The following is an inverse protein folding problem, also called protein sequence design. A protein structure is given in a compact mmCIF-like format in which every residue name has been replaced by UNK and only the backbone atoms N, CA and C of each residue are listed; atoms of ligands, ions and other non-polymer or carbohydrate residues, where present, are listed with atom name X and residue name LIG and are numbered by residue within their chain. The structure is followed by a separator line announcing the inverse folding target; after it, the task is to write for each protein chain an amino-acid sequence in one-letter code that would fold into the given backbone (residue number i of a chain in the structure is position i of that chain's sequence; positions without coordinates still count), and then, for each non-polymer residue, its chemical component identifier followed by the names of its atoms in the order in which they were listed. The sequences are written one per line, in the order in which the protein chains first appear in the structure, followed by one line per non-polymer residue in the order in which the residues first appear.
data_IF_566320613435
#
_entry.id   IF_566320613435
#
_cell.length_a   1.000
_cell.length_b   1.000
_cell.length_c   1.000
_cell.angle_alpha   90.00
_cell.angle_beta   90.00
_cell.angle_gamma   90.00
#
_symmetry.space_group_name_H-M   'P 1'
#
loop_
_entity.id
_entity.type
_entity.pdbx_description
1 polymer ?
#
# COMPACT_ATOMS: atom_id res chain seq x y z
N UNK A 1 -63.77 -17.29 -39.63
CA UNK A 1 -62.08 -17.58 -39.90
C UNK A 1 -61.65 -16.38 -39.35
N UNK A 2 -60.43 -17.37 -37.95
CA UNK A 2 -60.71 -16.82 -36.55
C UNK A 2 -59.29 -15.81 -37.05
N UNK A 3 -59.33 -14.58 -35.92
CA UNK A 3 -58.68 -13.39 -35.76
C UNK A 3 -57.64 -13.60 -34.94
N UNK A 4 -56.57 -13.66 -35.13
CA UNK A 4 -54.85 -14.01 -34.50
C UNK A 4 -54.53 -12.56 -33.73
N UNK A 5 -55.03 -12.86 -32.96
CA UNK A 5 -54.26 -11.43 -32.11
C UNK A 5 -53.47 -11.54 -30.93
N UNK A 6 -52.00 -11.47 -31.45
CA UNK A 6 -51.15 -12.25 -30.57
C UNK A 6 -49.46 -11.61 -30.59
N UNK A 7 -49.84 -10.03 -31.03
CA UNK A 7 -48.91 -9.20 -31.68
C UNK A 7 -47.84 -8.25 -30.69
N UNK A 8 -49.00 -7.37 -29.78
CA UNK A 8 -48.44 -6.55 -29.03
C UNK A 8 -47.46 -6.71 -27.39
N UNK A 9 -48.12 -7.63 -27.11
CA UNK A 9 -47.84 -8.41 -25.37
C UNK A 9 -46.37 -8.49 -25.55
N UNK A 10 -45.61 -9.24 -26.05
CA UNK A 10 -44.61 -9.60 -26.52
C UNK A 10 -43.70 -8.81 -26.51
N UNK A 11 -43.69 -7.95 -27.30
CA UNK A 11 -42.45 -6.59 -27.47
C UNK A 11 -42.51 -5.87 -26.75
N UNK A 12 -43.09 -5.90 -26.02
CA UNK A 12 -43.61 -4.83 -24.05
C UNK A 12 -43.29 -5.39 -22.94
N UNK A 13 -42.92 -6.97 -22.94
CA UNK A 13 -42.64 -7.42 -22.01
C UNK A 13 -41.17 -7.81 -22.65
N UNK A 14 -40.88 -8.17 -23.66
CA UNK A 14 -39.34 -7.77 -24.19
C UNK A 14 -38.28 -6.61 -23.63
N UNK A 15 -39.10 -5.28 -23.70
CA UNK A 15 -38.57 -4.13 -23.19
C UNK A 15 -38.42 -3.96 -21.99
N UNK A 16 -39.07 -4.10 -21.16
CA UNK A 16 -39.39 -4.56 -19.65
C UNK A 16 -38.23 -5.08 -18.80
N UNK A 17 -38.51 -6.34 -19.95
CA UNK A 17 -36.91 -7.28 -19.70
C UNK A 17 -36.04 -6.62 -19.73
N UNK A 18 -35.59 -6.16 -20.75
CA UNK A 18 -34.13 -5.45 -21.24
C UNK A 18 -33.95 -4.12 -20.20
N UNK A 19 -34.87 -3.43 -20.47
CA UNK A 19 -34.75 -2.37 -18.95
C UNK A 19 -34.43 -2.69 -18.29
N UNK A 20 -34.93 -4.05 -17.57
CA UNK A 20 -34.66 -4.61 -15.92
C UNK A 20 -33.35 -5.21 -15.95
N UNK A 21 -32.79 -5.81 -16.81
CA UNK A 21 -31.00 -6.61 -17.03
C UNK A 21 -30.35 -4.86 -16.54
N UNK A 22 -30.45 -4.23 -17.98
CA UNK A 22 -29.83 -3.27 -17.79
C UNK A 22 -29.79 -2.19 -16.66
N UNK A 23 -30.58 -2.00 -15.93
CA UNK A 23 -30.86 -1.86 -14.95
C UNK A 23 -29.69 -2.63 -13.45
N UNK A 24 -30.12 -3.84 -13.67
CA UNK A 24 -29.57 -4.47 -12.88
C UNK A 24 -27.84 -4.88 -13.35
N UNK A 25 -27.26 -5.14 -14.15
CA UNK A 25 -26.00 -4.49 -14.73
C UNK A 25 -25.31 -3.29 -14.45
N UNK A 26 -26.07 -2.31 -14.41
CA UNK A 26 -25.56 -1.29 -13.92
C UNK A 26 -25.79 -1.13 -12.36
N UNK A 27 -25.92 -1.50 -11.45
CA UNK A 27 -26.05 -1.70 -10.29
C UNK A 27 -25.35 -2.90 -9.70
N UNK A 28 -24.74 -3.90 -10.48
CA UNK A 28 -23.52 -4.83 -10.40
C UNK A 28 -22.76 -4.50 -10.70
N UNK A 29 -22.36 -3.48 -11.58
CA UNK A 29 -21.25 -2.36 -12.06
C UNK A 29 -20.73 -1.31 -10.75
N UNK A 30 -21.70 -0.82 -10.34
CA UNK A 30 -21.48 0.53 -9.45
C UNK A 30 -20.95 -0.73 -7.77
N UNK A 31 -21.96 -1.74 -7.75
CA UNK A 31 -21.54 -2.65 -6.95
C UNK A 31 -20.00 -3.11 -6.74
N UNK A 32 -19.34 -3.84 -7.78
CA UNK A 32 -18.22 -4.05 -8.19
C UNK A 32 -17.21 -3.04 -8.16
N UNK A 33 -17.70 -1.84 -8.53
CA UNK A 33 -16.75 -0.60 -8.26
C UNK A 33 -16.49 -0.55 -6.92
N UNK A 34 -17.65 -0.31 -6.13
CA UNK A 34 -17.31 0.11 -4.84
C UNK A 34 -16.46 -1.36 -3.75
N UNK A 35 -17.10 -2.06 -4.36
CA UNK A 35 -16.54 -3.29 -3.65
C UNK A 35 -14.70 -3.40 -3.79
N UNK A 36 -14.09 -2.93 -5.41
CA UNK A 36 -12.91 -2.98 -5.59
C UNK A 36 -12.29 -1.53 -5.06
N UNK A 37 -13.08 -0.93 -4.51
CA UNK A 37 -12.36 0.58 -3.78
C UNK A 37 -12.12 -0.17 -2.43
N UNK A 38 -13.64 -0.34 -1.84
CA UNK A 38 -13.43 -0.79 -0.53
C UNK A 38 -12.50 -1.62 0.03
N UNK A 39 -11.82 -2.90 -1.16
CA UNK A 39 -10.63 -3.52 -1.37
C UNK A 39 -9.23 -3.06 -1.37
N UNK A 40 -9.65 -1.68 -2.05
CA UNK A 40 -8.31 -1.09 -2.03
C UNK A 40 -7.84 -0.16 -0.61
N UNK A 41 -8.90 0.72 0.18
CA UNK A 41 -8.83 1.04 0.96
C UNK A 41 -8.65 0.76 2.50
N UNK A 42 -8.29 -0.69 2.59
CA UNK A 42 -9.18 -1.40 3.72
C UNK A 42 -8.08 -1.31 5.38
N UNK A 43 -6.66 -0.55 4.69
CA UNK A 43 -6.07 0.43 6.09
C UNK A 43 -6.23 1.45 6.01
N UNK A 44 -7.18 2.36 5.33
CA UNK A 44 -6.99 3.98 5.18
C UNK A 44 -7.35 4.39 5.95
N UNK A 45 -8.41 3.64 6.47
CA UNK A 45 -9.35 4.55 7.48
C UNK A 45 -8.30 4.38 9.13
N UNK A 46 -8.07 2.64 9.58
CA UNK A 46 -7.43 2.90 10.43
C UNK A 46 -6.39 3.36 10.87
N UNK A 47 -5.69 4.02 9.81
CA UNK A 47 -4.40 5.60 9.46
C UNK A 47 -4.86 6.50 9.93
N UNK A 48 -6.61 6.85 10.06
CA UNK A 48 -6.24 8.65 10.45
C UNK A 48 -5.99 9.13 11.44
N UNK A 49 -5.28 10.10 11.68
CA UNK A 49 -4.83 10.43 12.79
C UNK A 49 -3.42 10.88 13.02
N UNK A 50 -2.59 10.88 13.84
CA UNK A 50 -1.48 12.07 13.86
C UNK A 50 -0.35 10.77 14.48
N UNK A 51 0.95 10.70 13.67
CA UNK A 51 1.37 9.43 14.05
C UNK A 51 2.84 10.13 13.94
N UNK A 52 3.40 10.01 15.49
CA UNK A 52 5.27 10.15 15.63
C UNK A 52 5.71 8.88 15.46
N UNK A 53 7.22 9.84 14.88
CA UNK A 53 8.57 8.44 14.32
C UNK A 53 8.53 7.97 15.93
N UNK A 54 8.94 6.40 15.86
CA UNK A 54 9.14 6.14 17.29
C UNK A 54 10.61 5.49 16.67
N UNK A 55 10.82 4.39 16.05
CA UNK A 55 12.34 3.79 15.70
C UNK A 55 12.19 3.68 14.08
N UNK A 56 13.56 3.26 13.64
CA UNK A 56 13.82 2.67 12.30
C UNK A 56 14.67 1.32 12.69
N UNK A 57 14.07 0.14 12.49
CA UNK A 57 15.50 -0.80 12.68
C UNK A 57 15.30 -1.76 11.51
N UNK A 58 17.08 -2.60 11.33
CA UNK A 58 17.43 -3.05 10.56
C UNK A 58 17.51 -4.29 10.66
N UNK A 59 16.99 -5.43 10.33
CA UNK A 59 16.86 -6.89 10.27
C UNK A 59 17.24 -7.77 9.14
N UNK A 60 18.52 -7.58 8.95
CA UNK A 60 19.24 -7.71 7.85
C UNK A 60 20.17 -8.82 8.43
N UNK A 61 20.42 -10.14 7.19
CA UNK A 61 20.39 -11.80 7.52
C UNK A 61 21.72 -11.47 5.98
N UNK A 62 22.39 -11.94 6.60
CA UNK A 62 23.72 -12.36 5.58
C UNK A 62 24.52 -11.57 4.90
N UNK A 63 25.06 -10.50 5.18
CA UNK A 63 25.31 -9.26 4.77
C UNK A 63 26.04 -8.53 5.70
N UNK A 64 26.45 -6.99 4.84
CA UNK A 64 27.11 -5.88 5.39
C UNK A 64 25.88 -5.46 6.77
N UNK A 65 25.42 -5.63 7.50
CA UNK A 65 24.90 -5.52 8.42
C UNK A 65 25.56 -4.22 9.39
N UNK A 66 26.45 -4.04 9.45
CA UNK A 66 27.20 -2.89 10.20
C UNK A 66 26.67 -1.72 9.36
N UNK A 67 27.02 -1.45 7.97
CA UNK A 67 27.15 -0.66 7.04
C UNK A 67 25.78 -0.60 6.86
N UNK A 68 24.90 -0.97 7.43
CA UNK A 68 23.43 -0.72 6.82
C UNK A 68 22.56 -0.15 8.03
N UNK A 69 23.32 -0.70 9.29
CA UNK A 69 22.47 -0.38 10.65
C UNK A 69 23.00 0.69 10.84
N UNK A 70 24.55 1.42 10.44
CA UNK A 70 25.00 2.63 10.61
C UNK A 70 24.55 3.78 9.52
N UNK A 71 24.40 3.66 8.47
CA UNK A 71 23.11 4.12 7.80
C UNK A 71 21.86 4.57 8.16
N UNK A 72 21.01 3.22 8.99
CA UNK A 72 19.85 3.41 9.55
C UNK A 72 19.83 4.52 10.73
N UNK A 73 21.27 4.14 11.67
CA UNK A 73 20.78 5.09 12.99
C UNK A 73 20.79 6.48 12.72
N UNK A 74 22.02 6.91 11.29
CA UNK A 74 22.45 8.21 10.69
C UNK A 74 20.84 8.58 10.36
N UNK A 75 20.14 8.26 9.94
CA UNK A 75 18.43 8.33 9.17
C UNK A 75 17.65 8.40 10.35
N UNK A 76 17.61 7.39 10.95
CA UNK A 76 16.59 7.67 12.45
C UNK A 76 16.97 9.13 13.40
N UNK A 77 18.07 9.31 13.59
CA UNK A 77 18.33 10.96 13.93
C UNK A 77 17.48 11.68 13.13
N UNK A 78 17.47 11.88 11.79
CA UNK A 78 16.87 12.90 10.92
C UNK A 78 15.28 12.81 10.85
N UNK A 79 14.93 11.22 11.13
CA UNK A 79 13.27 11.21 11.62
C UNK A 79 13.22 11.84 12.64
N UNK A 80 14.07 11.82 13.77
CA UNK A 80 13.59 12.49 15.15
C UNK A 80 12.37 12.99 15.30
N UNK A 81 11.20 13.13 15.59
CA UNK A 81 10.35 14.23 15.97
C UNK A 81 9.59 14.80 14.16
N UNK A 82 10.08 13.60 13.99
CA UNK A 82 8.59 13.57 12.33
C UNK A 82 7.28 13.20 12.94
N UNK A 83 6.33 13.87 12.23
CA UNK A 83 5.20 13.16 12.59
C UNK A 83 4.33 13.19 11.31
N UNK A 84 3.28 12.01 10.98
CA UNK A 84 2.61 11.95 9.73
C UNK A 84 1.02 11.71 9.93
N UNK A 85 0.81 12.56 9.29
CA UNK A 85 -0.43 13.43 9.93
C UNK A 85 -1.74 12.52 8.28
N UNK A 86 -2.68 11.68 8.69
CA UNK A 86 -3.53 11.17 8.30
C UNK A 86 -4.90 12.14 8.21
N UNK A 87 -5.32 12.17 7.28
CA UNK A 87 -7.03 12.45 7.07
C UNK A 87 -8.01 11.96 5.81
N UNK A 88 -9.12 12.02 5.97
CA UNK A 88 -10.01 11.63 4.59
C UNK A 88 -10.60 13.55 4.33
N UNK A 89 -10.14 13.51 2.88
CA UNK A 89 -10.82 14.49 2.23
C UNK A 89 -11.86 13.91 1.50
N UNK A 90 -13.78 14.64 2.46
CA UNK A 90 -14.36 13.83 1.47
C UNK A 90 -14.76 12.69 1.59
N UNK A 91 -15.61 12.10 0.63
CA UNK A 91 -16.39 10.49 0.68
C UNK A 91 -14.85 9.77 -0.28
N UNK A 92 -14.16 10.29 -0.70
CA UNK A 92 -13.28 9.60 -1.65
C UNK A 92 -11.60 9.86 -1.84
N UNK A 93 -11.19 10.53 -1.14
CA UNK A 93 -9.43 10.33 -1.24
C UNK A 93 -9.03 10.61 0.65
N UNK A 94 -8.39 9.68 0.61
CA UNK A 94 -7.22 9.72 1.46
C UNK A 94 -6.15 10.52 1.60
N UNK A 95 -5.87 11.61 2.38
CA UNK A 95 -4.49 12.32 2.30
C UNK A 95 -3.70 12.45 3.47
N UNK A 96 -2.45 12.92 2.97
CA UNK A 96 -1.18 12.34 3.97
C UNK A 96 -0.73 14.01 4.01
N UNK A 97 -0.11 14.18 4.99
CA UNK A 97 1.26 15.21 5.38
C UNK A 97 2.39 14.74 6.14
N UNK A 98 3.16 15.26 6.15
CA UNK A 98 4.47 15.29 7.06
C UNK A 98 4.63 16.60 7.67
N UNK A 99 4.63 16.65 8.59
CA UNK A 99 4.64 17.68 10.17
C UNK A 99 6.06 17.37 10.31
N UNK A 100 6.31 18.71 11.02
CA UNK A 100 8.14 19.04 11.30
C UNK A 100 8.83 18.73 10.44
N UNK A 101 8.68 18.92 9.14
CA UNK A 101 9.91 18.69 8.15
C UNK A 101 10.05 20.10 6.88
N UNK A 102 10.75 20.88 6.95
CA UNK A 102 11.16 21.57 5.55
C UNK A 102 11.82 21.07 4.46
N UNK A 103 11.07 21.09 3.07
CA UNK A 103 9.90 21.52 2.63
C UNK A 103 8.62 20.66 3.55
N UNK A 104 7.34 21.18 3.55
CA UNK A 104 6.34 20.67 4.35
C UNK A 104 6.19 19.84 2.61
N UNK A 105 5.66 18.35 2.93
CA UNK A 105 5.83 17.33 2.19
C UNK A 105 3.78 16.79 2.44
N UNK A 106 3.17 16.90 1.58
CA UNK A 106 1.58 16.41 1.39
C UNK A 106 1.57 15.51 0.15
N UNK A 107 0.01 15.48 0.04
CA UNK A 107 -0.23 14.32 -0.79
C UNK A 107 -1.45 13.16 -0.83
N UNK A 108 -1.60 12.25 -1.65
CA UNK A 108 -2.87 11.14 -1.20
C UNK A 108 -2.11 9.96 -1.26
N UNK A 109 -3.22 8.79 -0.68
CA UNK A 109 -2.37 7.80 -0.26
C UNK A 109 -3.16 6.74 -0.60
N UNK A 110 -2.91 5.43 -0.92
CA UNK A 110 -4.17 4.49 -1.17
C UNK A 110 -3.18 2.70 -0.60
N UNK A 111 -3.82 2.38 0.06
CA UNK A 111 -3.24 1.30 0.40
C UNK A 111 -4.28 -0.20 -0.34
N UNK A 112 -3.26 -1.36 -0.57
CA UNK A 112 -3.62 -2.35 -1.49
C UNK A 112 -3.73 -3.44 -0.14
N UNK A 113 -4.60 -4.15 -0.35
CA UNK A 113 -4.65 -5.17 0.07
C UNK A 113 -3.93 -6.42 0.22
N UNK A 114 -2.57 -6.89 1.20
CA UNK A 114 -2.22 -8.17 0.97
C UNK A 114 -2.26 -8.98 2.49
N UNK A 115 -3.35 -9.99 2.51
CA UNK A 115 -3.89 -10.75 3.52
C UNK A 115 -4.71 -10.79 4.24
N UNK A 116 -6.04 -11.27 3.72
CA UNK A 116 -7.44 -11.60 4.87
C UNK A 116 -6.62 -12.88 5.65
N UNK A 117 -6.22 -12.06 6.97
CA UNK A 117 -6.30 -13.42 8.35
C UNK A 117 -5.80 -13.32 9.42
N UNK A 118 -4.34 -12.41 8.85
CA UNK A 118 -3.22 -12.34 9.93
C UNK A 118 -3.46 -11.31 10.47
N UNK A 119 -3.56 -11.20 12.23
CA UNK A 119 -3.19 -10.18 12.46
C UNK A 119 -1.78 -10.07 12.97
N UNK A 120 -1.06 -8.79 13.18
CA UNK A 120 -1.56 -7.91 12.44
C UNK A 120 -1.89 -7.53 11.00
N UNK A 121 -3.17 -6.43 11.01
CA UNK A 121 -4.01 -6.17 9.23
C UNK A 121 -2.39 -5.36 8.77
N UNK A 122 -2.45 -5.88 8.11
CA UNK A 122 -0.97 -5.85 7.00
C UNK A 122 -1.33 -5.87 5.20
N UNK A 123 -1.08 -4.56 4.75
CA UNK A 123 -0.99 -4.74 2.87
C UNK A 123 -0.05 -3.86 3.02
N UNK A 124 0.23 -3.02 1.81
CA UNK A 124 1.08 -2.11 0.96
C UNK A 124 0.50 -1.00 0.75
N UNK A 125 1.06 0.05 0.96
CA UNK A 125 1.35 1.44 0.79
C UNK A 125 1.21 2.29 -0.28
N UNK A 126 0.77 2.96 -1.33
CA UNK A 126 1.39 4.07 -2.03
C UNK A 126 1.24 5.17 -1.70
N UNK A 127 1.58 6.28 -1.78
CA UNK A 127 1.84 7.81 -1.52
C UNK A 127 2.17 8.18 -2.72
N UNK A 128 1.42 9.07 -3.44
CA UNK A 128 1.39 10.22 -4.17
C UNK A 128 1.31 11.46 -3.90
N UNK A 129 2.82 11.88 -4.07
CA UNK A 129 2.69 13.41 -3.69
C UNK A 129 2.62 14.67 -4.21
N UNK A 130 1.58 15.76 -3.54
CA UNK A 130 1.56 16.74 -4.53
C UNK A 130 2.55 17.44 -4.60
N UNK A 131 3.18 17.70 -3.31
CA UNK A 131 4.34 18.46 -2.95
C UNK A 131 5.24 17.94 -2.27
N UNK A 132 6.76 17.97 -2.15
CA UNK A 132 7.51 17.46 -1.72
C UNK A 132 8.38 15.85 -1.84
N UNK A 133 9.16 15.57 -0.79
CA UNK A 133 9.75 14.49 -1.03
C UNK A 133 8.83 13.07 -0.67
N UNK A 134 8.96 11.59 -1.36
CA UNK A 134 8.09 10.65 -1.71
C UNK A 134 8.27 10.33 0.03
N UNK A 135 7.42 9.88 0.65
CA UNK A 135 7.42 9.33 1.72
C UNK A 135 8.54 8.34 2.30
N UNK A 136 8.60 7.26 1.21
CA UNK A 136 9.65 6.20 0.56
C UNK A 136 10.73 6.43 1.33
N UNK A 137 11.14 7.35 0.01
CA UNK A 137 12.20 7.79 -0.35
C UNK A 137 13.14 8.92 1.57
N UNK A 138 12.25 9.55 1.88
CA UNK A 138 12.45 10.26 3.07
C UNK A 138 13.02 9.27 3.82
N UNK A 139 11.83 7.75 4.54
CA UNK A 139 12.09 6.79 4.99
C UNK A 139 13.25 6.16 4.93
N UNK A 140 13.60 5.49 3.39
CA UNK A 140 14.40 4.72 3.42
C UNK A 140 15.35 4.73 2.37
N UNK A 141 15.67 6.05 1.61
CA UNK A 141 16.50 6.57 0.22
C UNK A 141 18.19 6.03 1.07
N UNK A 142 18.23 5.94 2.49
CA UNK A 142 19.44 5.01 2.60
C UNK A 142 20.17 3.97 2.46
N UNK A 143 18.83 2.72 2.16
CA UNK A 143 19.05 1.75 1.29
C UNK A 143 18.92 1.37 -0.11
N UNK A 144 19.50 3.04 -0.55
CA UNK A 144 19.13 3.03 -1.99
C UNK A 144 20.54 2.40 -2.72
N UNK A 145 20.98 1.77 -3.66
CA UNK A 145 21.62 1.01 -4.38
C UNK A 145 21.80 -0.32 -3.80
N UNK A 146 21.10 -0.69 -2.95
CA UNK A 146 21.60 -1.92 -2.37
C UNK A 146 20.59 -3.09 -3.68
N UNK A 147 21.29 -4.46 -3.99
CA UNK A 147 20.99 -4.83 -4.97
C UNK A 147 19.83 -5.95 -4.14
N UNK A 148 19.22 -6.66 -4.61
CA UNK A 148 18.40 -7.31 -4.36
C UNK A 148 18.52 -8.39 -6.07
N UNK A 149 18.53 -9.59 -5.76
CA UNK A 149 18.54 -10.87 -6.26
C UNK A 149 16.49 -11.32 -6.51
N UNK A 150 16.31 -11.49 -7.62
CA UNK A 150 14.57 -12.38 -8.11
C UNK A 150 14.94 -13.58 -8.61
N UNK A 151 14.71 -14.31 -8.51
CA UNK A 151 14.54 -16.17 -9.08
C UNK A 151 13.20 -15.90 -9.94
N UNK A 152 13.71 -15.67 -11.53
CA UNK A 152 12.75 -15.71 -12.45
C UNK A 152 12.20 -17.24 -12.12
N UNK A 153 10.79 -17.17 -13.07
CA UNK A 153 10.08 -18.80 -13.13
C UNK A 153 10.81 -19.61 -14.29
N UNK A 154 11.73 -19.08 -14.97
CA UNK A 154 12.46 -20.39 -16.09
C UNK A 154 13.51 -20.39 -15.58
N UNK A 155 13.99 -20.01 -14.02
CA UNK A 155 15.46 -20.14 -13.19
C UNK A 155 16.54 -19.64 -13.45
N UNK A 156 16.63 -18.09 -14.08
CA UNK A 156 17.36 -17.44 -13.94
C UNK A 156 17.12 -16.43 -13.00
N UNK A 157 18.48 -15.29 -12.95
CA UNK A 157 18.76 -14.96 -11.73
C UNK A 157 18.54 -13.77 -11.70
N UNK A 158 17.64 -12.52 -11.70
CA UNK A 158 18.13 -11.16 -12.18
C UNK A 158 18.21 -10.67 -10.67
N UNK A 159 19.40 -9.96 -11.27
CA UNK A 159 19.82 -8.82 -10.01
C UNK A 159 19.89 -7.65 -10.24
N UNK A 160 18.86 -6.46 -9.08
CA UNK A 160 17.65 -5.88 -10.10
C UNK A 160 18.22 -4.54 -8.04
N UNK A 161 18.13 -3.58 -8.70
CA UNK A 161 18.50 -2.50 -7.37
C UNK A 161 17.22 -2.91 -6.45
N UNK A 162 17.53 -2.36 -4.99
CA UNK A 162 16.11 -2.28 -4.21
C UNK A 162 15.05 -1.09 -4.98
N UNK A 163 13.55 -1.28 -5.01
CA UNK A 163 12.60 -0.58 -5.64
C UNK A 163 12.14 -0.46 -3.69
N UNK A 164 11.89 1.16 -3.67
CA UNK A 164 11.58 1.50 -2.39
C UNK A 164 10.38 2.14 -2.12
N UNK A 165 9.34 2.43 -3.31
CA UNK A 165 8.57 3.12 -3.82
C UNK A 165 6.95 2.29 -3.21
N UNK A 166 7.34 1.52 -2.52
CA UNK A 166 5.89 0.66 -2.03
C UNK A 166 6.23 -0.56 -0.97
N UNK A 167 6.47 0.28 0.23
CA UNK A 167 6.24 0.07 0.89
C UNK A 167 5.06 -1.14 1.87
N UNK A 168 5.85 -2.22 2.81
CA UNK A 168 4.40 -2.51 3.31
C UNK A 168 3.98 -2.05 4.82
N UNK A 169 2.54 -1.95 4.79
CA UNK A 169 1.92 -1.44 6.21
C UNK A 169 1.54 -2.58 7.10
N UNK A 170 1.87 -2.18 7.90
CA UNK A 170 1.12 -3.30 9.08
C UNK A 170 0.85 -2.36 10.51
N UNK A 171 -0.52 -2.90 10.86
CA UNK A 171 -1.35 -1.67 12.26
C UNK A 171 -1.85 -2.99 12.78
N UNK A 172 -0.88 -2.03 14.17
CA UNK A 172 -1.41 -2.98 15.37
C UNK A 172 -1.24 -2.40 16.63
N UNK A 173 -2.92 -2.05 16.92
CA UNK A 173 -3.20 -0.97 18.12
C UNK A 173 -2.73 0.61 17.95
N UNK A 174 -2.35 1.43 18.41
CA UNK A 174 -1.74 2.17 18.15
C UNK A 174 -0.34 2.67 17.59
N UNK A 175 0.14 1.78 17.02
CA UNK A 175 2.05 1.44 15.91
C UNK A 175 1.18 1.09 14.60
N UNK A 176 2.11 1.51 13.58
CA UNK A 176 1.89 1.83 12.73
C UNK A 176 3.42 1.42 11.85
N UNK A 177 3.63 0.24 11.05
CA UNK A 177 4.81 0.54 10.99
C UNK A 177 5.04 -0.09 9.44
N UNK A 178 5.91 0.90 8.71
CA UNK A 178 6.36 1.06 7.39
C UNK A 178 7.64 0.26 7.13
N UNK A 179 7.80 -1.11 6.79
CA UNK A 179 8.35 -2.18 5.95
C UNK A 179 9.03 -1.85 4.54
N UNK A 180 10.36 -2.19 4.30
CA UNK A 180 10.88 -2.40 3.33
C UNK A 180 11.28 -3.74 3.37
N UNK A 181 11.16 -3.99 2.43
CA UNK A 181 11.70 -5.90 2.13
C UNK A 181 12.95 -5.84 1.13
N UNK A 182 14.17 -6.21 1.88
CA UNK A 182 15.30 -6.19 1.42
C UNK A 182 15.58 -7.21 0.28
N UNK A 183 15.02 -8.08 0.15
CA UNK A 183 14.44 -9.35 -0.99
C UNK A 183 15.49 -10.67 -0.50
N UNK A 184 15.50 -11.12 -1.38
CA UNK A 184 16.38 -11.94 -1.64
C UNK A 184 18.15 -12.31 -2.07
N UNK A 185 18.57 -12.60 -1.43
CA UNK A 185 19.83 -13.34 -2.09
C UNK A 185 20.84 -14.70 -2.29
N UNK A 186 21.28 -14.78 -3.35
CA UNK A 186 22.13 -16.67 -3.13
C UNK A 186 22.79 -16.44 -2.39
N UNK A 187 22.77 -17.06 -1.50
CA UNK A 187 24.09 -17.67 -0.74
C UNK A 187 24.83 -19.25 -1.02
N UNK A 188 25.49 -19.43 -0.24
CA UNK A 188 26.15 -20.86 -0.65
C UNK A 188 25.11 -21.62 -0.04
N UNK A 189 24.81 -21.90 0.80
CA UNK A 189 23.52 -22.40 1.32
C UNK A 189 21.89 -22.45 1.37
N UNK A 190 22.12 -21.93 -0.25
CA UNK A 190 20.58 -21.50 -1.03
C UNK A 190 20.43 -20.07 -1.22
N UNK A 191 19.38 -19.99 -1.43
CA UNK A 191 18.32 -18.22 -1.65
C UNK A 191 18.19 -18.39 -0.39
N UNK A 192 18.65 -17.37 0.14
CA UNK A 192 18.30 -16.90 2.05
C UNK A 192 17.33 -15.43 1.41
N UNK A 193 16.52 -15.37 2.20
CA UNK A 193 15.61 -13.89 2.68
C UNK A 193 16.51 -12.91 3.36
N UNK A 194 17.47 -11.39 2.93
CA UNK A 194 18.41 -11.03 3.49
C UNK A 194 17.56 -10.25 4.44
N UNK A 195 16.17 -10.36 4.50
CA UNK A 195 15.66 -9.02 5.85
C UNK A 195 14.83 -8.13 5.21
N UNK A 196 14.80 -6.90 6.25
CA UNK A 196 13.49 -5.78 6.22
C UNK A 196 14.47 -4.77 7.05
N UNK A 197 13.80 -3.55 6.50
CA UNK A 197 13.99 -2.45 6.58
C UNK A 197 12.52 -1.83 7.54
N UNK A 198 12.46 -1.85 8.98
CA UNK A 198 11.00 -1.54 9.51
C UNK A 198 10.90 -0.09 10.47
N UNK A 199 10.09 0.91 9.71
CA UNK A 199 10.11 2.19 10.16
C UNK A 199 8.67 2.13 11.19
N UNK A 200 8.44 2.57 12.41
CA UNK A 200 7.82 2.17 13.19
C UNK A 200 7.36 3.56 13.50
N UNK A 201 5.90 3.91 13.69
CA UNK A 201 5.05 5.09 14.51
C UNK A 201 4.18 4.89 15.74
N UNK A 202 4.06 5.82 16.34
CA UNK A 202 2.68 5.60 17.43
C UNK A 202 2.04 6.91 17.02
N UNK A 203 0.58 6.39 17.53
CA UNK A 203 -0.10 7.01 17.14
C UNK A 203 -0.49 8.06 18.35
N UNK A 204 -0.46 9.46 18.34
CA UNK A 204 -0.53 10.50 19.07
C UNK A 204 -1.59 11.16 19.32
N UNK A 205 -2.47 11.22 17.80
CA UNK A 205 -4.02 11.69 17.92
C UNK A 205 -4.90 10.63 17.14
#
# INVERSE_FOLDING_TARGET
MALVLAGCTSAKHQQMQNERDTRREAYEDVRRKETFKRSRDFLSDDMLGKWRFLELVVEERGGSEDILKVKAERAARRLKGLTLRFWKSGNTAYQYQIENMMPKTYGTYTTRTVHRGDKPKSGRIHFYPVSGTQVPDLLFNFAKGIHQQVLLSDGEVLSTILRIDIPRISMKDREMDLTLDLGMILAPDGWLHRGNIRCSFERIE
#
